data_IF_717039727299
#
_entry.id   IF_717039727299
#
_cell.length_a   1.000
_cell.length_b   1.000
_cell.length_c   1.000
_cell.angle_alpha   90.00
_cell.angle_beta   90.00
_cell.angle_gamma   90.00
#
_symmetry.space_group_name_H-M   'P 1'
#
loop_
_entity.id
_entity.type
_entity.pdbx_description
1 polymer ?
#
# COMPACT_ATOMS: atom_id res chain seq x y z
N UNK A 1 -8.71 3.98 10.41
CA UNK A 1 -8.25 2.69 10.00
C UNK A 1 -8.59 1.96 9.25
N UNK A 2 -9.75 2.41 8.71
CA UNK A 2 -10.86 1.55 7.76
C UNK A 2 -9.54 1.07 6.88
N UNK A 3 -8.60 1.61 5.94
CA UNK A 3 -7.93 1.00 5.06
C UNK A 3 -7.21 -0.15 5.74
N UNK A 4 -6.39 0.05 6.71
CA UNK A 4 -5.92 -1.34 7.44
C UNK A 4 -6.65 -2.37 7.59
N UNK A 5 -7.75 -2.46 8.23
CA UNK A 5 -8.86 -3.00 8.28
C UNK A 5 -9.37 -4.11 6.41
N UNK A 6 -9.65 -3.01 5.75
CA UNK A 6 -9.78 -3.62 4.24
C UNK A 6 -8.55 -3.95 3.70
N UNK A 7 -7.62 -3.87 4.27
CA UNK A 7 -6.22 -4.54 3.42
C UNK A 7 -6.36 -6.37 3.96
N UNK A 8 -6.33 -6.23 5.59
CA UNK A 8 -6.03 -7.67 6.04
C UNK A 8 -7.48 -8.26 5.72
N UNK A 9 -8.44 -7.68 5.28
CA UNK A 9 -9.68 -8.55 4.59
C UNK A 9 -9.49 -9.07 2.83
N UNK A 10 -8.15 -8.12 2.33
CA UNK A 10 -8.19 -8.96 1.22
C UNK A 10 -7.04 -9.60 1.63
N UNK A 11 -6.42 -9.87 1.92
CA UNK A 11 -5.22 -10.69 2.60
C UNK A 11 -5.41 -11.94 2.45
N UNK A 12 -6.79 -11.97 3.43
CA UNK A 12 -7.63 -13.05 4.21
C UNK A 12 -7.91 -14.21 2.93
N UNK A 13 -8.69 -13.20 1.67
CA UNK A 13 -8.91 -13.66 1.17
C UNK A 13 -8.48 -13.98 -0.61
N UNK A 14 -6.92 -13.40 -0.29
CA UNK A 14 -6.19 -13.65 -1.51
C UNK A 14 -5.04 -14.53 0.05
N UNK A 15 -4.62 -15.84 -0.30
CA UNK A 15 -3.78 -16.83 0.17
C UNK A 15 -2.45 -17.05 -0.73
N UNK A 16 -1.80 -16.42 -1.36
CA UNK A 16 -0.78 -16.71 -2.20
C UNK A 16 0.20 -16.45 -1.68
N UNK A 17 1.32 -17.22 -1.26
CA UNK A 17 2.12 -16.88 -0.67
C UNK A 17 3.37 -16.08 -0.96
N UNK A 18 3.42 -16.33 -2.35
CA UNK A 18 4.50 -15.25 -2.92
C UNK A 18 3.77 -13.86 -3.01
N UNK A 19 2.81 -13.64 -2.65
CA UNK A 19 2.51 -11.87 -2.68
C UNK A 19 3.11 -11.06 -1.28
N UNK A 20 3.45 -9.69 -2.07
CA UNK A 20 4.32 -8.97 -0.72
C UNK A 20 3.52 -7.87 -0.83
N UNK A 21 3.63 -7.10 0.33
CA UNK A 21 2.60 -5.79 0.40
C UNK A 21 3.54 -5.09 1.61
N UNK A 22 3.84 -3.99 1.36
CA UNK A 22 4.51 -2.96 1.73
C UNK A 22 3.81 -1.78 2.25
N UNK A 23 3.44 -1.48 3.58
CA UNK A 23 2.74 -0.76 4.11
C UNK A 23 3.54 0.55 4.34
N UNK A 24 3.37 1.59 3.95
CA UNK A 24 4.50 2.78 4.00
C UNK A 24 3.56 3.55 5.12
N UNK A 25 3.60 3.99 6.60
CA UNK A 25 3.45 5.22 7.17
C UNK A 25 4.08 6.34 6.99
N UNK A 26 2.94 7.50 7.09
CA UNK A 26 3.30 8.61 6.87
C UNK A 26 2.87 9.80 7.71
N UNK A 27 3.71 10.77 8.09
CA UNK A 27 2.77 11.75 9.11
C UNK A 27 2.20 12.66 7.59
N UNK A 28 0.32 12.61 8.47
CA UNK A 28 -0.24 13.62 7.30
C UNK A 28 -0.79 14.36 8.34
N UNK A 29 -0.85 14.67 9.18
CA UNK A 29 -0.87 15.82 10.19
C UNK A 29 0.29 16.56 10.84
N UNK A 30 0.26 17.77 11.42
CA UNK A 30 1.24 18.29 11.95
C UNK A 30 1.53 17.71 13.60
N UNK A 31 0.47 17.33 13.80
CA UNK A 31 0.50 16.25 15.17
C UNK A 31 1.39 14.38 15.10
N UNK A 32 0.95 14.22 13.42
CA UNK A 32 1.57 12.51 13.50
C UNK A 32 2.90 13.09 13.59
N UNK A 33 3.63 13.53 14.49
CA UNK A 33 4.90 12.92 14.87
C UNK A 33 5.86 12.08 14.58
N UNK A 34 5.45 11.14 15.59
CA UNK A 34 5.48 10.07 16.05
C UNK A 34 5.09 8.56 14.84
N UNK A 35 6.21 7.74 14.88
CA UNK A 35 5.71 6.22 14.35
C UNK A 35 4.64 5.67 14.63
N UNK A 36 3.82 5.03 14.00
CA UNK A 36 2.59 4.17 14.57
C UNK A 36 2.85 3.34 15.69
N UNK A 37 1.93 3.40 16.42
CA UNK A 37 1.89 2.22 17.44
C UNK A 37 1.79 0.87 17.72
N UNK A 38 2.54 0.25 18.43
CA UNK A 38 2.28 -1.28 18.02
C UNK A 38 0.75 -1.66 18.51
N UNK A 39 -0.04 -1.13 19.04
CA UNK A 39 -1.54 -1.82 18.61
C UNK A 39 -2.23 -1.35 17.43
N UNK A 40 -1.44 0.37 16.59
CA UNK A 40 -1.89 0.51 15.50
C UNK A 40 -1.15 -0.64 14.07
N UNK A 41 0.11 -0.92 14.46
CA UNK A 41 0.52 -2.14 13.55
C UNK A 41 0.28 -3.35 13.59
N UNK A 42 -0.46 -3.72 14.26
CA UNK A 42 -1.22 -5.00 15.07
C UNK A 42 -2.57 -5.32 14.35
N UNK A 43 -2.97 -4.43 13.20
CA UNK A 43 -3.90 -4.44 12.73
C UNK A 43 -4.20 -4.81 11.31
N UNK A 44 -2.96 -5.44 10.91
CA UNK A 44 -2.28 -5.78 10.23
C UNK A 44 -1.14 -6.97 10.34
N UNK A 45 -1.69 -8.42 10.59
CA UNK A 45 -0.82 -9.57 11.10
C UNK A 45 -0.63 -10.61 10.13
N UNK A 46 -0.33 -10.53 8.62
CA UNK A 46 0.12 -11.17 8.33
C UNK A 46 1.77 -10.99 7.75
N UNK A 47 1.96 -12.16 7.40
CA UNK A 47 3.36 -12.25 7.27
C UNK A 47 4.00 -11.91 6.08
N UNK A 48 3.29 -11.75 5.13
CA UNK A 48 3.50 -11.49 3.56
C UNK A 48 3.78 -9.42 3.84
N UNK A 49 3.14 -8.87 5.21
CA UNK A 49 3.12 -7.66 4.93
C UNK A 49 4.45 -6.77 5.73
N UNK A 50 5.32 -6.18 5.18
CA UNK A 50 6.00 -4.96 5.89
C UNK A 50 6.13 -3.61 5.97
N UNK A 51 5.87 -3.42 7.55
CA UNK A 51 5.56 -2.08 7.48
C UNK A 51 6.67 -1.05 7.64
N UNK A 52 6.46 -0.22 7.53
CA UNK A 52 7.49 1.11 7.17
C UNK A 52 7.20 2.47 7.50
N UNK A 53 8.17 3.13 8.41
CA UNK A 53 7.85 4.46 8.85
C UNK A 53 8.36 5.64 7.88
N UNK A 54 7.85 6.30 6.96
CA UNK A 54 8.43 7.74 6.54
C UNK A 54 8.25 8.91 6.82
N UNK A 55 9.16 9.03 8.01
CA UNK A 55 8.76 10.47 9.15
C UNK A 55 9.24 11.64 7.88
N UNK A 56 10.28 11.53 6.65
CA UNK A 56 9.84 12.63 5.91
C UNK A 56 9.30 12.54 4.50
N UNK A 57 8.55 11.67 4.72
CA UNK A 57 7.61 11.70 3.33
C UNK A 57 8.06 11.40 1.91
N UNK A 58 9.36 10.85 2.00
CA UNK A 58 10.19 10.64 1.40
C UNK A 58 9.26 9.72 -0.81
N UNK A 59 8.62 9.02 0.18
CA UNK A 59 7.23 8.24 -0.84
C UNK A 59 6.71 9.08 -1.10
N UNK A 60 5.99 10.24 -0.55
CA UNK A 60 4.57 10.86 -1.30
C UNK A 60 5.34 11.86 -2.08
N UNK A 61 6.94 12.45 -1.45
CA UNK A 61 7.37 13.29 -2.83
C UNK A 61 7.60 12.78 -4.14
N UNK A 62 8.48 11.56 -3.90
CA UNK A 62 8.80 10.76 -5.28
C UNK A 62 7.50 10.40 -6.20
N UNK A 63 6.38 10.56 -5.79
CA UNK A 63 5.21 10.09 -6.25
C UNK A 63 4.09 11.50 -6.69
N UNK A 64 5.10 12.51 -6.49
CA UNK A 64 4.40 14.19 -7.08
C UNK A 64 3.95 14.99 -6.15
N UNK A 65 4.08 14.62 -4.80
CA UNK A 65 3.52 15.82 -3.57
C UNK A 65 3.57 16.75 -3.50
N UNK A 66 5.61 17.03 -3.50
CA UNK A 66 6.26 18.16 -4.15
C UNK A 66 5.52 19.42 -4.66
N UNK A 67 4.55 19.21 -5.72
CA UNK A 67 3.94 19.83 -6.63
C UNK A 67 2.17 19.86 -6.09
N UNK A 68 2.30 19.99 -4.85
CA UNK A 68 0.67 20.12 -4.22
C UNK A 68 1.13 20.19 -2.75
N UNK A 69 0.56 20.75 -2.03
CA UNK A 69 0.30 21.06 -0.65
C UNK A 69 0.26 19.45 0.78
N UNK A 70 -0.79 18.91 -0.63
CA UNK A 70 -1.33 17.57 0.05
C UNK A 70 -0.09 16.22 0.41
N UNK A 71 -0.22 15.76 1.20
CA UNK A 71 0.48 14.14 0.81
C UNK A 71 -0.21 13.27 0.44
N UNK A 72 0.36 12.19 -0.41
CA UNK A 72 -0.62 11.15 -0.80
C UNK A 72 -0.70 10.08 -0.09
N UNK A 73 -1.63 9.85 0.32
CA UNK A 73 -2.30 9.60 1.43
C UNK A 73 -3.73 8.59 1.33
N UNK A 74 -3.72 7.35 2.09
CA UNK A 74 -4.59 6.33 2.10
C UNK A 74 -4.90 6.04 0.60
N UNK A 75 -3.83 5.62 0.11
CA UNK A 75 -3.82 5.05 -1.35
C UNK A 75 -2.90 3.61 -1.31
N UNK A 76 -3.60 3.18 -2.46
CA UNK A 76 -3.06 1.62 -2.81
C UNK A 76 -3.09 1.37 -3.99
N UNK A 77 -2.01 0.94 -4.43
CA UNK A 77 -1.18 0.41 -5.54
C UNK A 77 -0.91 -1.18 -5.53
N UNK A 78 -0.85 -1.58 -6.67
CA UNK A 78 -1.20 -2.92 -7.29
C UNK A 78 0.13 -2.91 -8.43
N UNK A 79 1.17 -3.59 -8.47
CA UNK A 79 1.89 -3.71 -9.10
C UNK A 79 2.45 -4.86 -9.84
N UNK A 80 2.80 -5.77 -10.89
CA UNK A 80 3.34 -6.68 -11.34
C UNK A 80 4.21 -7.29 -10.67
N UNK A 81 4.80 -8.88 -10.85
CA UNK A 81 5.35 -9.29 -10.33
C UNK A 81 7.30 -8.23 -11.14
N UNK A 82 8.22 -8.42 -10.07
CA UNK A 82 9.54 -8.11 -10.91
C UNK A 82 9.52 -7.29 -11.33
N UNK A 83 8.30 -6.06 -10.96
CA UNK A 83 8.82 -4.71 -11.15
C UNK A 83 10.16 -4.25 -9.83
N UNK A 84 10.89 -3.43 -10.34
CA UNK A 84 11.84 -2.82 -9.58
C UNK A 84 11.76 -1.69 -9.21
N UNK A 85 11.79 -0.67 -8.00
CA UNK A 85 11.62 0.65 -7.43
C UNK A 85 13.11 0.96 -7.46
N UNK A 86 13.84 1.92 -8.01
CA UNK A 86 14.21 2.92 -8.50
C UNK A 86 14.76 4.05 -7.70
N UNK A 87 14.83 5.30 -8.47
CA UNK A 87 14.32 6.75 -7.74
C UNK A 87 12.79 7.03 -7.40
N UNK A 88 12.15 6.03 -8.24
CA UNK A 88 10.70 6.19 -7.83
C UNK A 88 9.78 5.01 -7.80
N UNK A 89 8.72 4.55 -7.73
CA UNK A 89 8.09 3.23 -7.79
C UNK A 89 7.75 3.25 -9.74
N UNK A 90 7.36 1.94 -9.87
CA UNK A 90 7.20 1.45 -10.97
C UNK A 90 5.66 1.94 -11.81
N UNK A 91 5.44 2.20 -12.53
CA UNK A 91 3.66 2.15 -13.13
C UNK A 91 2.97 1.22 -12.85
N UNK A 92 1.94 0.88 -11.61
CA UNK A 92 1.28 0.60 -10.80
C UNK A 92 -0.10 0.04 -12.43
N UNK A 93 -0.18 -1.78 -11.65
CA UNK A 93 -1.68 -2.07 -12.57
C UNK A 93 -2.55 -1.41 -12.09
N UNK A 94 -2.70 -1.16 -10.99
CA UNK A 94 -4.42 -0.81 -10.34
C UNK A 94 -3.82 0.22 -9.17
N UNK A 95 -4.38 1.63 -9.08
CA UNK A 95 -3.91 2.46 -7.89
C UNK A 95 -5.62 3.31 -7.71
N UNK A 96 -5.36 3.35 -6.52
CA UNK A 96 -6.41 4.64 -6.00
C UNK A 96 -6.51 4.99 -4.85
N UNK A 97 -7.07 5.83 -4.15
CA UNK A 97 -7.63 6.24 -3.08
C UNK A 97 -9.22 6.70 -2.82
N UNK A 98 -9.67 6.35 -1.30
CA UNK A 98 -9.04 6.19 -0.33
C UNK A 98 -8.99 4.51 -0.29
N UNK A 99 -8.24 3.66 0.14
CA UNK A 99 -7.91 2.25 0.19
C UNK A 99 -9.26 1.64 -0.03
N UNK A 100 -9.97 1.96 1.55
CA UNK A 100 -11.22 1.38 1.81
C UNK A 100 -12.04 1.38 0.21
N UNK A 101 -12.38 2.59 -0.62
CA UNK A 101 -13.46 2.63 -1.93
C UNK A 101 -12.41 1.64 -3.05
N UNK A 102 -11.42 1.47 -2.65
CA UNK A 102 -10.50 1.04 -4.30
C UNK A 102 -9.76 -0.78 -4.20
N UNK A 103 -10.37 -0.88 -2.75
CA UNK A 103 -9.92 -2.35 -2.53
C UNK A 103 -10.40 -3.43 -3.04
N UNK A 104 -11.45 -3.24 -3.70
CA UNK A 104 -12.74 -4.76 -4.63
C UNK A 104 -11.76 -4.27 -6.09
N UNK A 105 -11.26 -3.06 -6.28
CA UNK A 105 -10.56 -2.74 -7.86
C UNK A 105 -8.91 -3.41 -7.48
N UNK A 106 -8.56 -3.45 -6.32
CA UNK A 106 -7.35 -4.11 -5.91
C UNK A 106 -6.96 -5.34 -5.82
N UNK A 107 -8.36 -6.01 -5.57
CA UNK A 107 -8.14 -7.25 -5.35
C UNK A 107 -8.56 -8.03 -6.75
N UNK A 108 -9.66 -7.29 -7.60
CA UNK A 108 -9.55 -7.87 -9.18
C UNK A 108 -8.34 -7.39 -9.57
N UNK A 109 -7.21 -6.74 -9.27
CA UNK A 109 -5.81 -6.39 -10.47
C UNK A 109 -4.96 -7.23 -10.28
N UNK A 110 -5.29 -7.54 -8.73
CA UNK A 110 -4.29 -9.65 -8.48
C UNK A 110 -4.89 -10.43 -9.29
N UNK A 111 -6.00 -10.48 -9.04
CA UNK A 111 -6.73 -11.60 -9.43
C UNK A 111 -6.75 -12.28 -11.19
N UNK A 112 -6.46 -10.57 -11.55
CA UNK A 112 -5.89 -10.71 -13.06
C UNK A 112 -4.59 -11.00 -13.55
N UNK A 113 -3.45 -10.89 -12.63
CA UNK A 113 -2.51 -10.90 -12.67
C UNK A 113 -2.11 -12.24 -12.43
N UNK A 114 -2.63 -12.74 -11.39
CA UNK A 114 -2.38 -14.85 -11.14
C UNK A 114 -2.93 -15.23 -12.13
N UNK A 115 -4.09 -15.01 -13.30
CA UNK A 115 -4.77 -15.44 -13.93
C UNK A 115 -3.53 -15.53 -15.14
N UNK A 116 -2.77 -14.42 -15.42
CA UNK A 116 -1.71 -14.06 -16.38
C UNK A 116 -1.03 -15.04 -16.16
N UNK A 117 -0.28 -15.32 -14.86
CA UNK A 117 0.81 -16.34 -14.45
C UNK A 117 0.58 -17.22 -14.39
N UNK A 118 -0.58 -17.96 -15.29
CA UNK A 118 -0.83 -19.18 -15.04
C UNK A 118 -0.49 -19.91 -16.48
N UNK A 119 -0.87 -18.65 -17.20
CA UNK A 119 -0.89 -18.73 -18.75
C UNK A 119 0.75 -18.58 -19.02
#
# INVERSE_FOLDING_TARGET
>A
MRGASALESLLEAQRDPHLRVFVIWEPVLATDLSAPSTITLRRIHDPRVAQYWDRGRVLSHSMGEHDRPSVVWDYIAVYKPEQIWADAPPQPEFKGRPVVRFIEGARKALETIYSEMKN
#
